data_IF_711554506976
#
_entry.id   IF_711554506976
#
_cell.length_a   1.000
_cell.length_b   1.000
_cell.length_c   1.000
_cell.angle_alpha   90.00
_cell.angle_beta   90.00
_cell.angle_gamma   90.00
#
_symmetry.space_group_name_H-M   'P 1'
#
loop_
_entity.id
_entity.type
_entity.pdbx_description
1 polymer ?
#
# COMPACT_ATOMS: atom_id res chain seq x y z
N UNK A 1 -47.82 -59.92 -23.30
CA UNK A 1 -48.00 -59.78 -24.64
C UNK A 1 -46.45 -58.69 -24.76
N UNK A 2 -45.43 -59.06 -25.52
CA UNK A 2 -44.16 -59.04 -25.98
C UNK A 2 -43.87 -57.32 -25.92
N UNK A 3 -42.76 -57.05 -25.17
CA UNK A 3 -42.37 -55.98 -25.47
C UNK A 3 -40.61 -56.72 -26.61
N UNK A 4 -40.83 -55.62 -27.54
CA UNK A 4 -39.52 -56.04 -28.44
C UNK A 4 -38.63 -54.86 -28.07
N UNK A 5 -36.86 -55.82 -27.20
CA UNK A 5 -35.83 -54.92 -27.30
C UNK A 5 -35.77 -54.31 -28.74
N UNK A 6 -35.40 -52.80 -28.81
CA UNK A 6 -34.05 -52.49 -29.85
C UNK A 6 -32.81 -51.84 -29.12
N UNK A 7 -31.75 -52.64 -29.60
CA UNK A 7 -30.77 -52.51 -29.17
C UNK A 7 -30.48 -51.08 -29.91
N UNK A 8 -30.09 -49.64 -29.13
CA UNK A 8 -29.35 -48.87 -29.88
C UNK A 8 -27.72 -49.06 -28.93
N UNK A 9 -26.63 -48.47 -30.09
CA UNK A 9 -25.65 -48.93 -29.94
C UNK A 9 -25.14 -47.37 -29.62
N UNK A 10 -25.46 -47.17 -28.56
CA UNK A 10 -24.10 -45.74 -28.51
C UNK A 10 -22.37 -45.68 -28.79
N UNK A 11 -21.78 -45.49 -29.33
CA UNK A 11 -20.45 -45.09 -29.66
C UNK A 11 -19.72 -44.14 -28.61
N UNK A 12 -19.19 -44.88 -28.03
CA UNK A 12 -18.44 -43.92 -27.07
C UNK A 12 -17.16 -43.05 -27.60
N UNK A 13 -17.53 -41.95 -27.72
CA UNK A 13 -16.79 -40.92 -28.17
C UNK A 13 -15.67 -40.60 -26.59
N UNK A 14 -14.24 -41.08 -26.67
CA UNK A 14 -13.54 -40.55 -25.64
C UNK A 14 -12.83 -39.39 -26.16
N UNK A 15 -13.32 -38.44 -25.68
CA UNK A 15 -12.37 -37.35 -25.84
C UNK A 15 -11.39 -37.19 -24.79
N UNK A 16 -10.14 -37.13 -25.47
CA UNK A 16 -8.98 -37.45 -24.45
C UNK A 16 -8.57 -35.68 -24.09
N UNK A 17 -8.94 -34.61 -23.32
CA UNK A 17 -8.61 -33.57 -23.48
C UNK A 17 -7.03 -34.04 -22.70
N UNK A 18 -6.56 -33.08 -23.50
CA UNK A 18 -4.78 -33.19 -22.80
C UNK A 18 -5.00 -32.45 -21.89
N UNK A 19 -5.02 -32.43 -20.36
CA UNK A 19 -5.24 -31.44 -19.40
C UNK A 19 -3.82 -30.67 -19.23
N UNK A 20 -3.65 -29.83 -19.72
CA UNK A 20 -2.72 -28.49 -19.54
C UNK A 20 -3.34 -26.93 -20.39
N UNK A 21 -4.67 -27.01 -20.29
CA UNK A 21 -5.22 -25.68 -20.58
C UNK A 21 -4.54 -24.85 -18.99
N UNK A 22 -4.03 -23.69 -19.38
CA UNK A 22 -3.33 -22.41 -18.54
C UNK A 22 -4.92 -22.09 -17.91
N UNK A 23 -5.24 -22.06 -16.65
CA UNK A 23 -6.16 -21.31 -16.67
C UNK A 23 -6.13 -19.74 -16.80
N UNK A 24 -6.74 -19.68 -17.58
CA UNK A 24 -6.84 -18.08 -18.32
C UNK A 24 -7.82 -17.49 -16.53
N UNK A 25 -7.35 -16.22 -16.29
CA UNK A 25 -7.79 -15.76 -15.50
C UNK A 25 -9.27 -14.93 -15.73
N UNK A 26 -10.46 -15.41 -14.88
CA UNK A 26 -11.41 -15.38 -14.93
C UNK A 26 -11.49 -13.45 -15.53
N UNK A 27 -11.20 -13.18 -16.62
CA UNK A 27 -11.61 -11.75 -16.66
C UNK A 27 -12.57 -10.73 -16.69
N UNK A 28 -11.96 -9.69 -16.00
CA UNK A 28 -12.99 -9.13 -15.13
C UNK A 28 -13.41 -7.77 -16.56
N UNK A 29 -14.88 -8.22 -16.81
CA UNK A 29 -15.58 -7.52 -18.02
C UNK A 29 -15.63 -5.63 -17.30
N UNK A 30 -14.21 -4.89 -18.11
CA UNK A 30 -14.72 -3.66 -18.14
C UNK A 30 -12.93 -3.42 -17.10
N UNK A 31 -12.46 -4.33 -17.34
CA UNK A 31 -11.00 -3.97 -16.47
C UNK A 31 -9.96 -4.84 -17.67
N UNK A 32 -9.84 -4.15 -18.91
CA UNK A 32 -8.56 -5.04 -19.90
C UNK A 32 -7.05 -4.65 -19.05
N UNK A 33 -6.35 -6.15 -19.31
CA UNK A 33 -4.91 -5.85 -19.02
C UNK A 33 -4.69 -5.47 -20.38
N UNK A 34 -3.79 -4.39 -19.78
CA UNK A 34 -3.09 -3.64 -20.81
C UNK A 34 -1.68 -3.93 -20.88
N UNK A 35 -0.85 -4.17 -20.39
CA UNK A 35 0.44 -4.94 -20.33
C UNK A 35 0.32 -6.03 -18.85
N UNK A 36 1.78 -6.53 -18.87
CA UNK A 36 2.44 -7.19 -17.73
C UNK A 36 4.32 -7.21 -17.78
N UNK A 37 4.63 -6.54 -16.83
CA UNK A 37 6.00 -6.80 -16.61
C UNK A 37 6.17 -7.03 -15.49
N UNK A 38 7.17 -7.91 -15.07
CA UNK A 38 7.96 -8.53 -14.28
C UNK A 38 9.09 -8.83 -14.66
N UNK A 39 10.50 -7.28 -14.04
CA UNK A 39 11.77 -7.34 -13.75
C UNK A 39 12.04 -8.38 -12.97
N UNK A 40 11.63 -8.94 -11.84
CA UNK A 40 12.34 -9.23 -10.63
C UNK A 40 11.13 -10.44 -10.09
N UNK A 41 11.29 -11.46 -10.93
CA UNK A 41 10.31 -12.67 -10.75
C UNK A 41 11.26 -13.66 -9.37
N UNK A 42 12.20 -13.48 -9.09
CA UNK A 42 13.01 -14.08 -8.17
C UNK A 42 13.00 -12.91 -6.42
N UNK A 43 13.39 -12.00 -6.50
CA UNK A 43 12.99 -10.76 -5.42
C UNK A 43 11.68 -10.33 -5.11
N UNK A 44 11.25 -10.59 -6.31
CA UNK A 44 9.22 -9.99 -5.64
C UNK A 44 8.82 -8.48 -5.08
N UNK A 45 8.21 -8.18 -5.69
CA UNK A 45 7.13 -6.84 -5.42
C UNK A 45 6.76 -6.87 -4.31
N UNK A 46 6.76 -5.52 -3.14
CA UNK A 46 6.02 -5.52 -2.11
C UNK A 46 5.46 -4.35 -1.64
N UNK A 47 5.64 -3.24 -2.88
CA UNK A 47 4.50 -2.40 -2.60
C UNK A 47 4.88 -1.35 -3.87
N UNK A 48 3.83 -0.79 -4.17
CA UNK A 48 3.19 0.17 -5.29
C UNK A 48 2.40 1.36 -4.98
N UNK A 49 3.33 2.42 -5.69
CA UNK A 49 2.89 4.19 -5.30
C UNK A 49 2.92 4.48 -7.00
N UNK A 50 1.97 5.35 -6.97
CA UNK A 50 1.58 6.11 -8.43
C UNK A 50 2.31 8.16 -8.22
N UNK A 51 2.82 8.43 -9.15
CA UNK A 51 3.70 9.40 -8.63
C UNK A 51 3.02 10.17 -10.38
N UNK A 52 2.92 11.32 -10.59
CA UNK A 52 2.71 11.96 -11.93
C UNK A 52 3.69 13.49 -11.86
N UNK A 53 4.27 13.47 -12.57
CA UNK A 53 5.20 14.79 -13.24
C UNK A 53 4.49 15.29 -13.65
N UNK A 54 5.26 16.98 -13.22
CA UNK A 54 4.94 18.35 -13.92
C UNK A 54 4.63 17.91 -15.19
N UNK A 55 5.08 17.14 -16.18
CA UNK A 55 5.70 17.21 -17.26
C UNK A 55 3.96 15.94 -18.11
N UNK A 56 3.59 15.70 -17.11
CA UNK A 56 2.06 14.56 -17.26
C UNK A 56 2.37 13.40 -17.46
N UNK A 57 3.52 13.00 -17.72
CA UNK A 57 4.15 11.78 -17.40
C UNK A 57 3.99 10.99 -15.92
N UNK A 58 2.99 9.48 -15.95
CA UNK A 58 3.02 8.65 -14.93
C UNK A 58 3.97 7.71 -14.82
N UNK A 59 4.54 7.68 -13.45
CA UNK A 59 5.34 6.72 -13.21
C UNK A 59 5.03 5.65 -12.15
N UNK A 60 4.94 4.55 -11.85
CA UNK A 60 5.05 3.46 -11.01
C UNK A 60 6.40 3.12 -10.01
N UNK A 61 5.82 3.41 -8.89
CA UNK A 61 7.54 3.59 -8.09
C UNK A 61 7.13 1.52 -7.10
N UNK A 62 7.33 0.81 -7.43
CA UNK A 62 7.34 -0.19 -6.96
C UNK A 62 8.55 -0.46 -6.08
N UNK A 63 7.97 -1.20 -4.89
CA UNK A 63 8.89 -1.73 -3.63
C UNK A 63 9.34 -3.47 -4.36
N UNK A 64 10.76 -3.88 -3.93
CA UNK A 64 11.45 -4.40 -4.76
C UNK A 64 11.90 -5.01 -3.40
N UNK A 65 12.20 -6.61 -3.28
CA UNK A 65 12.71 -6.97 -1.92
C UNK A 65 14.39 -6.11 -2.20
N UNK A 66 14.94 -5.99 -2.59
CA UNK A 66 16.05 -5.37 -2.51
C UNK A 66 16.31 -3.63 -3.08
N UNK A 67 15.00 -3.20 -3.53
CA UNK A 67 15.34 -1.78 -3.65
C UNK A 67 13.69 -1.43 -4.12
N UNK A 68 14.37 -0.10 -5.46
CA UNK A 68 12.80 0.25 -5.33
C UNK A 68 12.89 0.73 -6.95
N UNK A 69 11.88 -0.03 -7.53
CA UNK A 69 11.96 0.15 -9.04
C UNK A 69 10.96 1.38 -9.54
N UNK A 70 11.76 2.56 -10.47
CA UNK A 70 10.92 3.31 -11.33
C UNK A 70 10.55 3.27 -12.74
N UNK A 71 9.25 3.14 -12.53
CA UNK A 71 8.78 2.56 -14.17
C UNK A 71 7.81 2.96 -15.15
N UNK A 72 7.93 4.18 -15.83
CA UNK A 72 7.37 4.79 -16.67
C UNK A 72 6.80 4.14 -17.50
N UNK A 73 4.88 4.44 -17.32
CA UNK A 73 3.30 3.85 -17.58
C UNK A 73 2.92 5.05 -18.30
N UNK A 74 3.13 5.70 -18.36
CA UNK A 74 3.19 7.08 -19.86
C UNK A 74 2.03 6.34 -20.95
N UNK A 75 2.80 5.23 -21.32
CA UNK A 75 2.28 4.53 -22.27
C UNK A 75 2.23 2.99 -21.42
N UNK A 76 0.93 2.98 -21.06
CA UNK A 76 0.44 1.41 -19.91
C UNK A 76 0.07 0.10 -21.19
N UNK A 77 0.82 0.17 -22.70
CA UNK A 77 0.75 -0.86 -23.26
C UNK A 77 2.52 -1.02 -23.56
N UNK A 78 3.52 -0.54 -22.82
CA UNK A 78 4.51 -0.43 -23.01
C UNK A 78 5.19 0.08 -21.90
N UNK A 79 5.21 -0.32 -20.85
CA UNK A 79 5.80 0.11 -19.46
C UNK A 79 7.56 -0.25 -19.34
N UNK A 80 8.04 0.64 -18.79
CA UNK A 80 9.89 0.81 -18.95
C UNK A 80 10.14 1.12 -17.83
N UNK A 81 11.18 -0.01 -17.26
CA UNK A 81 11.76 0.51 -15.96
C UNK A 81 12.43 1.75 -16.32
N UNK A 82 13.29 2.70 -15.32
CA UNK A 82 13.81 4.06 -16.30
C UNK A 82 14.85 4.30 -14.86
N UNK A 83 14.19 3.70 -13.86
CA UNK A 83 15.56 3.47 -12.28
C UNK A 83 15.22 2.45 -11.56
N UNK A 84 16.67 2.30 -10.72
CA UNK A 84 16.68 0.99 -9.54
C UNK A 84 17.50 1.45 -8.48
N UNK A 85 17.34 2.08 -7.24
CA UNK A 85 17.30 2.26 -6.21
C UNK A 85 17.54 1.31 -4.81
N UNK A 86 18.70 0.66 -4.92
CA UNK A 86 19.07 -0.14 -4.05
C UNK A 86 19.10 0.23 -2.65
N UNK A 87 18.07 -0.82 -2.02
CA UNK A 87 17.99 -0.39 -0.51
C UNK A 87 18.16 -2.39 0.39
N UNK A 88 18.17 -2.29 1.33
CA UNK A 88 18.69 -3.16 2.11
C UNK A 88 17.40 -4.10 1.58
N UNK A 89 17.61 -5.64 1.98
CA UNK A 89 16.64 -6.56 1.82
C UNK A 89 15.71 -6.69 2.82
N UNK A 90 14.70 -6.26 1.96
CA UNK A 90 12.97 -6.04 3.40
C UNK A 90 11.86 -7.35 2.45
N UNK A 91 11.50 -7.38 3.27
CA UNK A 91 10.54 -8.36 2.80
C UNK A 91 8.65 -7.30 3.12
N UNK A 92 9.19 -6.36 3.58
CA UNK A 92 7.95 -5.29 3.45
C UNK A 92 8.97 -3.97 3.29
N UNK A 93 8.20 -2.93 2.27
CA UNK A 93 8.67 -1.13 2.03
C UNK A 93 6.62 -0.88 1.75
N UNK A 94 6.90 0.27 2.37
CA UNK A 94 6.00 0.83 1.61
C UNK A 94 6.48 2.78 1.58
N UNK A 95 5.93 3.60 0.04
CA UNK A 95 6.31 4.22 -0.31
C UNK A 95 5.21 5.48 -0.48
N UNK A 96 5.38 6.48 -0.37
CA UNK A 96 4.80 7.21 -0.52
C UNK A 96 5.61 8.75 -1.48
N UNK A 97 4.65 9.90 -1.81
CA UNK A 97 5.31 10.98 -2.52
C UNK A 97 5.22 12.06 -1.73
N UNK A 98 5.57 13.30 -1.96
CA UNK A 98 5.17 14.83 -1.40
C UNK A 98 6.19 15.87 -2.38
N UNK A 99 5.07 16.53 -3.31
CA UNK A 99 5.88 17.38 -4.80
C UNK A 99 6.80 16.33 -5.30
N UNK A 100 7.84 16.45 -5.34
CA UNK A 100 8.69 15.33 -6.27
C UNK A 100 9.81 14.49 -5.70
N UNK A 101 9.30 14.23 -4.53
CA UNK A 101 9.99 13.61 -3.32
C UNK A 101 9.37 12.32 -3.18
N UNK A 102 9.75 11.11 -3.07
CA UNK A 102 9.25 9.78 -2.24
C UNK A 102 10.08 9.10 -1.54
N UNK A 103 9.24 9.05 -0.45
CA UNK A 103 9.71 8.53 0.99
C UNK A 103 9.75 7.08 0.75
N UNK A 104 10.44 6.38 1.61
CA UNK A 104 10.81 4.85 1.10
C UNK A 104 11.34 4.40 2.39
N UNK A 105 10.25 3.49 2.84
CA UNK A 105 10.26 2.60 4.81
C UNK A 105 10.58 1.30 4.57
N UNK A 106 11.20 0.73 5.16
CA UNK A 106 11.49 -0.99 5.62
C UNK A 106 11.23 -1.16 6.50
N UNK A 107 11.33 -2.02 7.10
CA UNK A 107 11.81 -3.19 8.28
C UNK A 107 13.36 -3.82 7.81
N UNK A 108 13.73 -3.85 7.25
CA UNK A 108 15.47 -3.93 7.02
C UNK A 108 16.66 -2.72 7.81
N UNK A 109 15.84 -1.78 8.30
CA UNK A 109 16.86 -1.01 9.31
C UNK A 109 17.24 0.16 7.50
N UNK A 110 18.05 1.00 8.32
CA UNK A 110 18.78 2.23 7.64
C UNK A 110 18.09 3.73 7.77
N UNK A 111 16.63 3.90 8.14
CA UNK A 111 15.86 4.86 8.08
C UNK A 111 15.15 4.75 7.02
N UNK A 112 14.60 5.84 6.25
CA UNK A 112 13.92 6.14 5.66
C UNK A 112 14.86 6.75 4.65
N UNK A 113 14.47 6.39 3.43
CA UNK A 113 15.19 6.90 2.20
C UNK A 113 14.55 7.91 1.61
N UNK A 114 15.16 8.84 1.27
CA UNK A 114 14.47 10.00 0.39
C UNK A 114 15.35 10.24 -0.97
N UNK A 115 13.84 10.34 -1.68
CA UNK A 115 14.63 10.03 -3.50
C UNK A 115 13.69 11.66 -4.20
N UNK A 116 14.61 12.05 -4.92
CA UNK A 116 14.27 13.15 -5.36
C UNK A 116 14.19 12.55 -7.20
N UNK A 117 13.08 12.94 -7.23
CA UNK A 117 12.08 12.23 -8.76
C UNK A 117 12.31 13.54 -10.02
N UNK A 118 12.95 14.89 -9.17
CA UNK A 118 12.53 16.13 -10.52
C UNK A 118 13.12 15.82 -11.66
N UNK A 119 14.31 14.62 -11.74
CA UNK A 119 15.18 14.33 -12.97
C UNK A 119 14.63 13.44 -13.98
N UNK A 120 13.84 13.08 -13.59
CA UNK A 120 13.37 11.67 -14.42
C UNK A 120 12.62 12.20 -16.07
N UNK A 121 12.38 11.41 -16.53
CA UNK A 121 13.13 10.15 -16.88
C UNK A 121 14.36 9.67 -16.68
N UNK A 122 15.50 10.89 -16.65
CA UNK A 122 17.09 10.76 -16.64
C UNK A 122 17.59 9.88 -15.24
N UNK A 123 17.05 10.39 -14.35
CA UNK A 123 17.74 10.30 -12.83
C UNK A 123 16.68 9.96 -12.04
N UNK A 124 17.32 9.08 -11.02
CA UNK A 124 16.40 9.81 -9.25
C UNK A 124 17.53 9.96 -8.78
N UNK A 125 17.67 10.47 -7.92
CA UNK A 125 18.63 11.17 -6.86
C UNK A 125 18.44 10.54 -5.29
N UNK A 126 19.07 9.62 -4.38
CA UNK A 126 19.00 9.37 -3.37
C UNK A 126 19.80 10.16 -2.98
N UNK A 127 18.76 11.17 -1.60
CA UNK A 127 19.09 12.00 -0.85
C UNK A 127 19.26 11.82 0.43
N UNK A 128 20.03 12.11 1.33
CA UNK A 128 20.44 11.91 2.90
C UNK A 128 18.96 11.34 3.11
N UNK A 129 19.57 9.92 3.84
CA UNK A 129 18.34 9.14 4.06
C UNK A 129 17.51 9.98 5.75
N UNK A 130 16.50 10.01 6.47
CA UNK A 130 16.49 10.50 7.62
C UNK A 130 16.22 9.10 8.21
N UNK A 131 17.22 9.57 9.53
CA UNK A 131 17.73 8.47 10.19
C UNK A 131 17.30 8.46 12.30
N UNK A 132 16.41 8.98 11.90
CA UNK A 132 15.58 9.21 13.35
C UNK A 132 14.69 8.10 14.11
N UNK A 133 14.31 7.09 12.91
CA UNK A 133 14.17 6.01 13.74
C UNK A 133 15.17 4.53 12.13
N UNK A 134 15.32 3.42 12.72
CA UNK A 134 15.77 2.61 11.93
C UNK A 134 15.07 1.75 10.90
N UNK A 135 13.84 1.49 11.60
CA UNK A 135 12.79 0.94 11.10
C UNK A 135 11.42 1.95 10.84
N UNK A 136 10.58 1.32 9.58
CA UNK A 136 9.32 1.36 9.70
C UNK A 136 8.42 0.82 8.76
N UNK A 137 7.18 0.02 8.78
CA UNK A 137 6.20 -0.87 8.20
C UNK A 137 5.79 -0.10 7.05
N UNK A 138 5.35 1.18 7.58
CA UNK A 138 4.21 1.59 6.83
C UNK A 138 4.55 3.46 7.27
N UNK A 139 4.24 4.44 5.60
CA UNK A 139 4.03 5.46 5.56
C UNK A 139 2.96 5.93 5.36
N UNK A 140 2.33 6.90 5.89
CA UNK A 140 1.33 8.17 5.02
C UNK A 140 1.86 9.78 4.97
N UNK A 141 1.47 10.36 4.24
CA UNK A 141 1.72 11.44 4.02
C UNK A 141 0.60 12.50 3.34
N UNK A 142 0.01 13.53 4.14
CA UNK A 142 -0.44 14.13 4.06
C UNK A 142 -0.11 15.57 3.39
N UNK A 143 -0.69 15.24 1.92
CA UNK A 143 -0.07 16.13 0.83
C UNK A 143 -0.57 17.47 1.27
N UNK A 144 -1.68 17.88 2.12
CA UNK A 144 -1.84 19.03 2.48
C UNK A 144 -1.31 20.09 3.21
N UNK A 145 -1.25 19.11 4.30
CA UNK A 145 -0.50 19.95 5.09
C UNK A 145 0.89 19.70 5.91
N UNK A 146 1.80 19.13 4.26
CA UNK A 146 2.93 18.15 4.69
C UNK A 146 3.31 17.74 5.43
N UNK A 147 2.34 16.98 5.88
CA UNK A 147 3.32 16.05 6.93
C UNK A 147 3.10 14.46 6.58
N UNK A 148 4.44 13.58 7.27
CA UNK A 148 4.84 12.43 7.45
C UNK A 148 4.06 11.76 8.14
N UNK A 149 3.56 10.88 8.42
CA UNK A 149 2.92 9.57 9.42
C UNK A 149 4.05 8.54 8.95
N UNK A 150 4.52 8.25 10.14
CA UNK A 150 5.51 6.60 9.97
C UNK A 150 5.24 5.80 11.17
N UNK A 151 4.87 4.68 10.81
CA UNK A 151 4.83 3.33 11.97
C UNK A 151 5.53 2.54 12.05
N UNK A 152 5.73 1.82 12.57
CA UNK A 152 6.75 0.44 13.28
C UNK A 152 7.56 0.43 14.18
N UNK A 153 8.17 1.08 14.68
CA UNK A 153 9.06 1.33 15.78
C UNK A 153 8.26 1.36 17.36
N UNK A 154 8.47 0.03 17.81
CA UNK A 154 7.62 -0.45 19.30
C UNK A 154 8.33 0.95 19.96
N UNK A 155 8.95 1.81 19.95
CA UNK A 155 9.62 3.08 21.11
C UNK A 155 7.73 4.35 20.77
N UNK A 156 8.15 4.47 19.38
CA UNK A 156 7.12 5.72 19.35
C UNK A 156 5.93 5.38 18.07
N UNK A 157 5.26 4.49 18.63
CA UNK A 157 4.03 4.27 17.79
C UNK A 157 3.40 4.62 16.11
N UNK A 158 3.32 5.72 16.37
CA UNK A 158 3.19 6.88 15.15
C UNK A 158 3.97 8.14 15.14
N UNK A 159 4.47 8.52 14.63
CA UNK A 159 5.81 9.46 14.54
C UNK A 159 5.20 10.50 13.45
N UNK A 160 5.49 11.47 13.76
CA UNK A 160 4.64 12.84 12.80
C UNK A 160 6.13 13.71 12.42
N UNK A 161 5.87 13.72 10.90
CA UNK A 161 7.05 14.54 10.75
C UNK A 161 6.74 15.31 9.51
N UNK A 162 7.07 16.75 10.18
CA UNK A 162 7.34 17.93 9.07
C UNK A 162 8.07 17.57 7.78
N UNK A 163 7.25 17.90 6.83
CA UNK A 163 7.83 18.17 5.53
C UNK A 163 7.86 19.68 4.79
N UNK A 164 8.38 20.51 5.85
CA UNK A 164 8.45 22.03 5.51
C UNK A 164 9.62 21.88 5.01
N UNK A 165 10.37 20.96 4.87
CA UNK A 165 11.53 21.22 4.58
C UNK A 165 11.82 19.38 3.97
N UNK A 166 11.38 19.14 2.86
CA UNK A 166 11.16 17.58 2.25
C UNK A 166 12.12 17.24 2.21
N UNK A 167 13.79 17.80 2.26
CA UNK A 167 14.66 16.82 2.01
C UNK A 167 15.16 16.46 3.38
N UNK A 168 15.04 16.98 4.32
CA UNK A 168 15.09 17.30 6.01
C UNK A 168 14.03 17.61 6.51
N UNK A 169 13.25 15.60 6.76
CA UNK A 169 11.96 16.06 7.42
C UNK A 169 12.42 16.01 8.88
N UNK A 170 11.40 16.84 9.93
CA UNK A 170 11.91 16.94 11.26
C UNK A 170 10.78 16.20 12.13
N UNK A 171 11.04 15.45 12.67
CA UNK A 171 10.13 14.93 13.71
C UNK A 171 9.42 15.76 14.61
N UNK A 172 8.53 15.95 14.89
CA UNK A 172 7.33 17.14 15.75
C UNK A 172 6.47 16.34 16.67
N UNK A 173 6.06 15.40 16.54
CA UNK A 173 5.12 14.87 17.77
C UNK A 173 5.36 13.47 17.10
N UNK A 174 4.63 12.04 18.55
CA UNK A 174 4.24 11.12 18.18
C UNK A 174 3.45 10.65 19.11
N UNK A 175 2.70 10.00 18.31
CA UNK A 175 1.12 9.55 19.19
C UNK A 175 0.71 8.20 19.45
N UNK A 176 0.04 8.08 19.62
CA UNK A 176 -0.85 6.55 19.54
C UNK A 176 -0.32 5.19 20.53
N UNK A 177 -0.44 3.71 19.93
CA UNK A 177 0.23 2.66 20.23
C UNK A 177 0.16 2.11 18.99
N UNK A 178 0.89 0.93 19.28
CA UNK A 178 1.47 -0.37 18.22
C UNK A 178 0.48 -0.40 17.25
N UNK A 179 0.59 0.04 15.99
CA UNK A 179 -0.29 -0.18 15.24
C UNK A 179 0.40 -0.78 13.98
N UNK A 180 -0.55 -0.94 12.67
CA UNK A 180 -0.33 -1.51 11.40
C UNK A 180 0.01 -0.20 10.46
N UNK A 181 -0.99 0.52 10.00
CA UNK A 181 -1.23 1.84 9.03
C UNK A 181 -1.89 2.46 9.98
N UNK A 182 -1.59 3.77 9.32
CA UNK A 182 -2.25 5.39 9.56
C UNK A 182 -2.67 5.62 8.29
N UNK A 183 -3.91 6.59 8.23
CA UNK A 183 -4.53 7.38 7.22
C UNK A 183 -5.14 8.40 7.58
N UNK A 184 -4.99 9.68 6.91
CA UNK A 184 -5.06 10.72 7.39
C UNK A 184 -6.22 11.62 6.55
N UNK A 185 -7.16 12.17 6.76
CA UNK A 185 -8.16 12.90 6.57
C UNK A 185 -8.99 14.08 6.50
N UNK A 186 -8.82 14.91 6.45
CA UNK A 186 -9.96 16.04 7.51
C UNK A 186 -9.65 16.60 8.64
N UNK A 187 -7.66 16.86 9.19
CA UNK A 187 -7.10 16.90 10.05
C UNK A 187 -7.45 15.65 11.16
N UNK A 188 -7.82 14.50 10.20
CA UNK A 188 -8.37 13.34 11.59
C UNK A 188 -7.08 12.10 10.92
N UNK A 189 -6.64 11.62 11.91
CA UNK A 189 -5.66 10.53 11.54
C UNK A 189 -6.15 9.69 12.24
N UNK A 190 -6.83 8.22 11.55
CA UNK A 190 -7.08 6.62 11.93
C UNK A 190 -6.11 5.31 11.67
N UNK A 191 -5.97 5.17 12.81
CA UNK A 191 -4.92 4.49 13.40
C UNK A 191 -4.92 2.95 13.36
N UNK A 192 -4.83 1.80 12.56
CA UNK A 192 -5.22 0.87 12.65
C UNK A 192 -4.34 0.02 13.83
N UNK A 193 -4.54 -0.13 15.20
CA UNK A 193 -4.23 -0.75 16.00
C UNK A 193 -3.70 -2.17 16.25
N UNK A 194 -3.49 -2.71 14.91
CA UNK A 194 -3.06 -3.82 15.04
C UNK A 194 -3.86 -5.15 15.81
N UNK A 195 -2.66 -5.46 17.12
CA UNK A 195 -3.47 -6.41 17.83
C UNK A 195 -4.29 -6.24 18.58
N UNK A 196 -4.41 -5.06 19.27
CA UNK A 196 -5.33 -4.56 20.35
C UNK A 196 -6.55 -4.50 19.89
N UNK A 197 -7.12 -4.59 18.22
CA UNK A 197 -8.20 -4.57 17.85
C UNK A 197 -9.41 -3.50 17.77
N UNK A 198 -8.53 -2.52 17.37
CA UNK A 198 -9.15 -0.86 17.40
C UNK A 198 -8.59 -0.69 16.60
N UNK A 199 -9.48 0.61 15.98
CA UNK A 199 -9.31 1.68 15.68
C UNK A 199 -9.04 3.16 16.16
N UNK A 200 -7.87 3.26 16.52
CA UNK A 200 -7.59 5.02 17.15
C UNK A 200 -8.30 5.78 16.14
N UNK A 201 -8.84 6.74 16.59
CA UNK A 201 -9.23 8.59 15.94
C UNK A 201 -8.45 9.62 16.51
N UNK A 202 -7.42 10.25 16.00
CA UNK A 202 -7.04 10.97 16.54
C UNK A 202 -7.67 12.29 16.02
N UNK A 203 -7.32 13.64 16.57
CA UNK A 203 -7.23 14.67 16.23
C UNK A 203 -6.01 15.34 15.60
N UNK A 204 -5.45 15.52 14.44
CA UNK A 204 -4.52 16.52 13.89
C UNK A 204 -4.27 18.08 13.94
N UNK A 205 -5.31 18.31 13.63
CA UNK A 205 -5.34 19.70 13.49
C UNK A 205 -4.16 20.39 13.62
N UNK A 206 -3.74 20.22 14.66
CA UNK A 206 -2.19 20.67 15.11
C UNK A 206 -1.47 19.37 15.37
N UNK A 207 -0.57 19.22 14.45
CA UNK A 207 0.28 17.77 14.07
C UNK A 207 1.47 17.92 14.99
N UNK A 208 1.81 19.03 15.95
CA UNK A 208 2.28 19.45 16.95
C UNK A 208 1.68 18.42 18.17
N UNK A 209 0.58 18.81 18.21
CA UNK A 209 -0.02 17.61 19.57
C UNK A 209 -1.14 17.23 19.33
N UNK A 210 -1.46 15.87 18.78
CA UNK A 210 -2.49 15.32 18.31
C UNK A 210 -3.05 14.32 19.59
N UNK A 211 -3.99 14.36 19.34
CA UNK A 211 -4.86 14.23 20.44
C UNK A 211 -6.08 12.67 20.39
N UNK A 212 -6.44 12.07 21.48
CA UNK A 212 -7.20 10.74 21.26
C UNK A 212 -8.52 11.10 21.26
N UNK A 213 -9.37 11.53 19.90
CA UNK A 213 -10.34 11.93 19.74
C UNK A 213 -12.08 10.06 20.35
N UNK A 214 -11.52 9.07 19.63
CA UNK A 214 -11.92 7.80 20.45
C UNK A 214 -11.55 6.53 19.72
N UNK A 215 -11.54 5.37 20.29
CA UNK A 215 -10.81 3.93 19.93
C UNK A 215 -12.38 3.65 19.10
N UNK A 216 -12.53 2.70 18.01
CA UNK A 216 -13.45 2.18 17.42
C UNK A 216 -12.70 0.55 17.96
N UNK A 217 -13.61 -0.42 18.38
CA UNK A 217 -13.73 -1.70 19.56
C UNK A 217 -13.82 -2.77 18.00
N UNK A 218 -13.36 -3.14 17.12
CA UNK A 218 -13.64 -4.33 16.34
C UNK A 218 -14.26 -5.15 16.73
N UNK A 219 -15.77 -5.40 16.45
CA UNK A 219 -15.74 -6.81 16.91
C UNK A 219 -15.52 -8.06 16.25
N UNK A 220 -15.26 -9.29 17.11
CA UNK A 220 -14.48 -10.25 17.00
C UNK A 220 -13.05 -9.97 15.95
N UNK A 221 -12.25 -9.15 16.88
CA UNK A 221 -11.10 -8.59 15.74
C UNK A 221 -9.85 -9.84 15.57
N UNK A 222 -9.53 -9.37 14.20
CA UNK A 222 -8.54 -9.97 14.06
C UNK A 222 -7.20 -9.35 14.17
N UNK A 223 -6.07 -9.25 14.02
CA UNK A 223 -5.24 -7.86 13.55
C UNK A 223 -5.23 -6.97 12.52
N UNK A 224 -5.76 -5.85 13.73
CA UNK A 224 -6.23 -5.43 12.56
C UNK A 224 -5.60 -4.32 11.41
N UNK A 225 -5.78 -4.01 10.20
CA UNK A 225 -4.28 -3.89 8.93
C UNK A 225 -4.94 -2.27 8.67
N UNK A 226 -5.99 -2.22 8.41
CA UNK A 226 -6.28 -0.55 7.64
C UNK A 226 -7.60 -0.32 7.84
N UNK A 227 -7.63 1.04 7.35
CA UNK A 227 -9.02 1.70 7.12
C UNK A 227 -9.07 2.39 5.61
N UNK A 228 -10.43 2.95 5.78
CA UNK A 228 -10.59 4.22 4.60
C UNK A 228 -11.70 5.05 4.81
N UNK A 229 -11.91 6.29 4.38
CA UNK A 229 -12.89 6.80 4.83
C UNK A 229 -13.80 7.28 3.61
N UNK A 230 -14.72 7.53 3.37
CA UNK A 230 -15.17 8.14 2.62
C UNK A 230 -15.13 9.39 2.28
N UNK A 231 -15.32 10.11 1.08
CA UNK A 231 -14.96 11.35 1.02
C UNK A 231 -15.46 12.36 1.65
N UNK A 232 -17.06 12.09 1.74
CA UNK A 232 -17.47 12.99 2.97
C UNK A 232 -17.52 12.51 4.26
N UNK A 233 -16.87 12.21 4.50
CA UNK A 233 -16.51 11.37 6.21
C UNK A 233 -17.61 11.08 6.43
N UNK A 234 -18.73 10.13 6.19
CA UNK A 234 -19.68 9.37 6.74
C UNK A 234 -19.16 8.31 7.22
N UNK A 235 -18.87 7.45 6.18
CA UNK A 235 -18.33 6.11 6.31
C UNK A 235 -16.86 5.74 6.53
N UNK A 236 -16.71 4.90 7.27
CA UNK A 236 -15.48 3.87 7.53
C UNK A 236 -15.27 2.33 6.83
N UNK A 237 -14.72 1.84 6.28
CA UNK A 237 -14.39 0.56 5.89
C UNK A 237 -12.82 -0.20 6.65
N UNK A 238 -12.95 -1.09 7.86
CA UNK A 238 -11.88 -1.66 8.53
C UNK A 238 -11.43 -2.88 7.79
N UNK A 239 -10.81 -3.39 7.59
CA UNK A 239 -9.86 -5.16 7.42
C UNK A 239 -8.92 -5.02 8.30
N UNK A 240 -8.45 -6.25 8.83
CA UNK A 240 -7.52 -7.06 9.55
C UNK A 240 -7.48 -8.51 8.52
N UNK A 241 -5.71 -8.14 8.93
CA UNK A 241 -5.02 -9.26 8.39
C UNK A 241 -4.75 -10.38 9.31
N UNK A 242 -5.81 -10.91 8.66
CA UNK A 242 -6.38 -12.36 9.94
C UNK A 242 -7.00 -13.23 8.77
N UNK A 243 -6.95 -14.64 8.36
CA UNK A 243 -7.71 -15.46 7.79
C UNK A 243 -9.61 -15.12 8.55
N UNK A 244 -10.03 -15.51 7.55
CA UNK A 244 -11.79 -15.79 8.01
C UNK A 244 -12.28 -14.59 8.96
N UNK A 245 -11.52 -13.07 8.17
CA UNK A 245 -12.38 -11.91 8.98
C UNK A 245 -12.78 -11.16 7.93
N UNK A 246 -13.87 -10.52 7.97
CA UNK A 246 -15.36 -9.44 7.21
C UNK A 246 -14.25 -7.98 7.66
N UNK A 247 -14.80 -7.42 5.93
CA UNK A 247 -14.83 -6.04 6.21
C UNK A 247 -16.22 -5.76 7.16
N UNK A 248 -15.00 -4.37 7.78
CA UNK A 248 -16.48 -3.83 8.68
C UNK A 248 -16.79 -2.33 8.04
N UNK A 249 -18.23 -2.20 8.32
CA UNK A 249 -18.36 -0.68 7.84
C UNK A 249 -18.81 0.37 9.21
N UNK A 250 -18.51 1.33 9.33
CA UNK A 250 -18.76 2.19 10.75
C UNK A 250 -19.30 3.12 9.55
N UNK A 251 -20.56 3.40 10.36
CA UNK A 251 -21.28 4.97 10.40
C UNK A 251 -20.29 6.16 10.94
N UNK A 252 -19.42 7.09 10.70
CA UNK A 252 -18.63 7.94 11.59
C UNK A 252 -18.93 9.30 11.13
N UNK A 253 -20.32 9.64 10.73
CA UNK A 253 -21.12 10.93 10.83
C UNK A 253 -21.38 11.41 12.27
N UNK A 254 -21.31 11.03 13.10
CA UNK A 254 -21.36 12.01 14.38
C UNK A 254 -20.05 12.21 15.10
#
# INVERSE_FOLDING_TARGET
>A
MKSRNFLLLMAVLVTVVPGNAPMLAQGSPNVPLLSQMNLYPAAGYNDCWGYTAPDGREYALLGVQTGTSVVDITDPANPVEVAFIPSATSLWKDIKTYQHYAYVVTEAGGGMQILDLSGLPNTVTELTPYTGFQTSHNIYVDVVNGMLYAEGDFGEPVRVLSLADPEHPVQIAAFGIECHDVFVQDNRAYVAEGGSGSIGIFDVTNPANPTLLQRLIIPNAGYVHNCWVTADNHYMMTTEETNGKTIKYWDISN
#
